data_IF_138950232273
#
_entry.id   IF_138950232273
#
_cell.length_a   1.000
_cell.length_b   1.000
_cell.length_c   1.000
_cell.angle_alpha   90.00
_cell.angle_beta   90.00
_cell.angle_gamma   90.00
#
_symmetry.space_group_name_H-M   'P 1'
#
loop_
_entity.id
_entity.type
_entity.pdbx_description
1 polymer ?
#
# COMPACT_ATOMS: atom_id res chain seq x y z
N UNK A 1 16.94 -9.13 8.32
CA UNK A 1 15.65 -8.57 9.57
C UNK A 1 14.70 -8.75 8.56
N UNK A 2 13.40 -9.23 8.92
CA UNK A 2 12.33 -8.94 7.70
C UNK A 2 11.60 -7.94 7.66
N UNK A 3 11.56 -6.78 6.63
CA UNK A 3 10.66 -5.54 6.80
C UNK A 3 9.33 -5.48 8.00
N UNK A 4 8.83 -4.93 8.81
CA UNK A 4 8.11 -4.61 9.27
C UNK A 4 6.65 -4.43 8.39
N UNK A 5 5.65 -5.43 8.49
CA UNK A 5 4.06 -5.16 7.81
C UNK A 5 3.70 -4.18 7.64
N UNK A 6 3.60 -3.83 6.50
CA UNK A 6 2.77 -2.74 6.23
C UNK A 6 1.52 -1.86 6.63
N UNK A 7 0.97 -0.69 6.44
CA UNK A 7 -0.99 -1.44 6.91
C UNK A 7 -1.81 -1.74 6.05
N UNK A 8 -0.58 -1.72 4.48
CA UNK A 8 -1.38 -1.33 3.60
C UNK A 8 -1.92 -3.19 3.27
N UNK A 9 -0.42 -3.98 3.60
CA UNK A 9 -0.42 -5.14 3.92
C UNK A 9 -1.10 -5.82 4.81
N UNK A 10 -1.66 -5.70 6.09
CA UNK A 10 -2.05 -5.87 7.13
C UNK A 10 -3.90 -5.71 6.39
N UNK A 11 -4.33 -4.28 5.85
CA UNK A 11 -5.63 -4.36 5.21
C UNK A 11 -6.00 -5.50 4.28
N UNK A 12 -5.13 -5.59 3.30
CA UNK A 12 -5.20 -6.97 2.16
C UNK A 12 -5.20 -7.62 2.99
N UNK A 13 -5.00 -8.16 4.32
CA UNK A 13 -5.20 -9.73 4.97
C UNK A 13 -6.03 -9.78 5.34
N UNK A 14 -6.90 -8.59 5.79
CA UNK A 14 -8.36 -8.30 6.99
C UNK A 14 -9.64 -8.59 5.26
N UNK A 15 -8.97 -7.86 4.60
CA UNK A 15 -10.35 -7.68 3.47
C UNK A 15 -9.97 -9.12 2.33
N UNK A 16 -9.30 -10.14 2.87
CA UNK A 16 -8.99 -11.44 2.13
C UNK A 16 -9.67 -12.45 2.74
N UNK A 17 -10.68 -13.16 2.02
CA UNK A 17 -11.07 -14.59 2.19
C UNK A 17 -10.20 -15.64 1.55
N UNK A 18 -10.02 -16.00 2.37
CA UNK A 18 -9.11 -17.49 2.23
C UNK A 18 -9.70 -18.58 1.29
N UNK A 19 -11.35 -18.86 1.77
CA UNK A 19 -12.35 -19.71 1.16
C UNK A 19 -12.27 -19.54 -0.54
N UNK A 20 -12.78 -18.60 -0.96
CA UNK A 20 -13.34 -17.98 -2.21
C UNK A 20 -11.67 -17.23 -2.92
N UNK A 21 -10.50 -16.96 -1.90
CA UNK A 21 -9.58 -16.19 -2.63
C UNK A 21 -10.01 -14.29 -3.24
N UNK A 22 -11.24 -14.55 -2.89
CA UNK A 22 -11.76 -12.83 -3.16
C UNK A 22 -11.12 -11.84 -2.30
N UNK A 23 -11.14 -10.67 -2.57
CA UNK A 23 -10.62 -9.31 -1.60
C UNK A 23 -12.12 -8.16 -1.60
N UNK A 24 -12.63 -8.59 -0.22
CA UNK A 24 -13.86 -7.51 0.02
C UNK A 24 -13.71 -6.04 -0.71
N UNK A 25 -14.03 -5.38 -1.23
CA UNK A 25 -14.18 -4.42 -1.91
C UNK A 25 -13.17 -3.90 -2.97
N UNK A 26 -12.95 -4.93 -3.57
CA UNK A 26 -12.04 -5.21 -4.43
C UNK A 26 -11.86 -4.15 -5.50
N UNK A 27 -13.47 -3.52 -6.08
CA UNK A 27 -13.57 -2.32 -6.97
C UNK A 27 -13.11 -1.05 -6.45
N UNK A 28 -12.88 -0.77 -5.33
CA UNK A 28 -12.33 0.69 -4.00
C UNK A 28 -10.83 -0.10 -3.81
N UNK A 29 -10.71 -1.02 -3.73
CA UNK A 29 -9.13 -1.36 -2.97
C UNK A 29 -7.91 -0.29 -2.81
N UNK A 30 -8.15 0.44 -4.32
CA UNK A 30 -7.26 1.79 -4.34
C UNK A 30 -7.09 2.83 -3.82
N UNK A 31 -8.83 2.97 -2.76
CA UNK A 31 -8.53 4.26 -2.18
C UNK A 31 -8.11 3.35 -0.69
N UNK A 32 -8.34 2.48 -0.57
CA UNK A 32 -8.38 1.27 0.83
C UNK A 32 -6.58 1.53 1.01
N UNK A 33 -6.03 0.67 -0.13
CA UNK A 33 -4.50 0.63 0.02
C UNK A 33 -3.71 2.31 -0.58
N UNK A 34 -4.03 3.21 -1.15
CA UNK A 34 -3.66 4.45 -0.91
C UNK A 34 -3.52 4.94 0.15
N UNK A 35 -5.07 4.71 1.18
CA UNK A 35 -5.05 5.78 2.19
C UNK A 35 -4.18 4.65 3.29
N UNK A 36 -3.34 3.77 3.45
CA UNK A 36 -2.37 2.67 4.25
C UNK A 36 -1.60 3.60 4.16
N UNK A 37 -1.00 3.95 2.82
CA UNK A 37 0.35 3.79 2.63
C UNK A 37 0.64 5.52 3.18
N UNK A 38 -0.32 6.25 2.69
CA UNK A 38 -0.28 7.90 3.75
C UNK A 38 -0.11 7.53 4.82
N UNK A 39 -1.20 6.86 5.23
CA UNK A 39 -0.87 7.00 6.94
C UNK A 39 0.44 6.35 7.17
N UNK A 40 0.81 4.95 7.03
CA UNK A 40 2.41 4.53 7.22
C UNK A 40 3.21 5.20 6.76
N UNK A 41 3.31 6.23 5.71
CA UNK A 41 4.13 7.29 5.59
C UNK A 41 4.08 8.63 6.63
N UNK A 42 2.91 8.40 6.87
CA UNK A 42 2.76 9.58 7.98
C UNK A 42 3.22 10.04 9.58
N UNK A 43 2.89 8.48 9.61
CA UNK A 43 3.58 8.04 11.27
C UNK A 43 4.68 7.98 11.13
N UNK A 44 5.51 7.05 10.07
CA UNK A 44 7.12 7.40 10.00
C UNK A 44 7.98 8.72 9.90
N UNK A 45 6.88 9.83 9.57
CA UNK A 45 7.46 11.15 8.96
C UNK A 45 8.13 11.71 7.99
N UNK A 46 7.73 10.94 7.26
CA UNK A 46 8.31 10.43 5.57
C UNK A 46 7.14 11.31 4.76
N UNK A 47 5.86 11.72 4.97
CA UNK A 47 5.10 12.41 4.29
C UNK A 47 4.50 13.72 5.17
N UNK A 48 4.05 14.63 4.87
CA UNK A 48 3.51 15.93 5.94
C UNK A 48 2.18 15.84 5.29
N UNK A 49 0.69 16.22 6.58
CA UNK A 49 -0.35 16.24 5.32
C UNK A 49 -1.05 17.53 6.28
N UNK A 50 -0.78 18.35 5.46
CA UNK A 50 -1.94 19.65 5.82
C UNK A 50 -3.02 19.88 5.23
N UNK A 51 -4.11 19.78 5.88
CA UNK A 51 -5.56 19.60 5.37
C UNK A 51 -5.96 18.83 4.63
N UNK A 52 -5.91 19.02 3.43
CA UNK A 52 -6.52 17.65 2.42
C UNK A 52 -5.13 17.96 1.30
N UNK A 53 -4.01 18.50 1.57
CA UNK A 53 -2.17 18.09 0.94
C UNK A 53 -1.45 17.17 1.33
N UNK A 54 -1.12 16.41 0.47
CA UNK A 54 0.59 15.25 0.87
C UNK A 54 1.30 15.49 0.16
N UNK A 55 2.38 16.29 0.57
CA UNK A 55 4.42 15.94 0.29
C UNK A 55 5.14 15.05 1.51
N UNK A 56 6.16 15.05 0.46
CA UNK A 56 7.07 13.91 1.19
C UNK A 56 7.89 15.18 2.89
N UNK A 57 8.33 14.94 3.47
CA UNK A 57 8.23 15.71 4.28
C UNK A 57 10.57 15.88 4.62
N UNK A 58 10.70 14.99 4.08
CA UNK A 58 12.41 15.15 3.75
C UNK A 58 12.70 14.66 2.27
N UNK A 59 14.21 14.51 1.94
CA UNK A 59 14.61 14.05 1.08
C UNK A 59 15.45 12.69 1.57
N UNK A 60 15.05 12.06 2.39
CA UNK A 60 15.53 11.05 3.12
C UNK A 60 14.18 9.91 2.57
N UNK A 61 14.62 8.79 1.32
CA UNK A 61 13.68 7.92 1.45
C UNK A 61 13.63 6.86 2.95
N UNK A 62 12.16 6.24 2.39
CA UNK A 62 11.47 5.11 3.81
C UNK A 62 12.67 3.76 3.47
N UNK A 63 13.07 3.30 4.19
CA UNK A 63 14.37 2.17 4.29
C UNK A 63 13.52 1.17 3.60
N UNK A 64 12.41 0.89 3.42
CA UNK A 64 11.54 -0.02 2.98
C UNK A 64 11.63 0.28 1.31
N UNK A 65 12.30 -0.76 0.59
CA UNK A 65 12.09 0.09 -1.10
C UNK A 65 10.78 0.03 -1.39
N UNK A 66 9.59 -0.80 -0.91
CA UNK A 66 7.97 -0.87 -1.18
C UNK A 66 7.95 0.53 -1.31
N UNK A 67 8.24 1.14 -0.07
CA UNK A 67 7.33 2.91 0.87
C UNK A 67 8.21 3.41 0.08
N UNK A 68 9.81 3.06 -0.32
CA UNK A 68 10.80 4.87 -1.33
C UNK A 68 9.82 4.80 -2.33
N UNK A 69 9.30 3.57 -3.00
CA UNK A 69 8.98 3.74 -4.39
C UNK A 69 7.67 4.84 -3.90
N UNK A 70 6.43 4.48 -3.29
CA UNK A 70 5.37 5.09 -3.28
C UNK A 70 5.80 6.67 -2.71
N UNK A 71 6.37 6.47 -1.87
CA UNK A 71 7.02 8.19 -1.34
C UNK A 71 7.84 8.88 -2.38
N UNK A 72 8.85 8.13 -3.38
CA UNK A 72 8.94 8.98 -4.32
C UNK A 72 7.72 9.66 -5.99
N UNK A 73 6.82 8.83 -5.80
CA UNK A 73 5.75 9.07 -6.55
C UNK A 73 4.62 10.17 -5.79
N UNK A 74 4.94 10.18 -4.97
CA UNK A 74 4.05 11.07 -3.81
C UNK A 74 5.18 12.82 -4.19
N UNK A 75 6.61 12.54 -3.91
CA UNK A 75 6.90 14.30 -4.20
C UNK A 75 6.80 14.92 -3.20
N UNK A 76 7.98 15.63 -3.30
CA UNK A 76 7.80 17.18 -2.11
C UNK A 76 6.69 18.00 -2.97
N UNK A 77 6.25 18.21 -3.90
CA UNK A 77 5.28 19.38 -4.30
C UNK A 77 3.68 18.89 -3.70
N UNK A 78 3.18 19.39 -2.63
CA UNK A 78 2.04 19.31 -2.04
C UNK A 78 0.88 18.91 -2.92
N UNK A 79 0.39 17.78 -2.98
CA UNK A 79 -0.86 17.85 -3.89
C UNK A 79 -2.01 17.56 -3.00
N UNK A 80 -3.36 17.46 -3.93
CA UNK A 80 -4.53 16.99 -3.12
C UNK A 80 -4.20 15.47 -2.63
N UNK A 81 -4.76 14.78 -1.13
CA UNK A 81 -4.85 13.45 -0.87
C UNK A 81 -5.34 12.57 -2.23
N UNK A 82 -6.50 12.91 -2.49
CA UNK A 82 -7.66 12.10 -3.75
C UNK A 82 -6.30 12.11 -4.80
N UNK A 83 -5.89 13.47 -4.94
CA UNK A 83 -5.03 13.40 -6.35
C UNK A 83 -3.83 12.39 -6.05
N UNK A 84 -3.33 12.13 -4.99
CA UNK A 84 -2.26 11.04 -4.93
C UNK A 84 -2.53 9.92 -4.88
N UNK A 85 -3.42 9.41 -3.91
CA UNK A 85 -4.66 8.24 -3.71
C UNK A 85 -4.72 7.40 -5.21
N UNK A 86 -5.38 8.09 -6.08
CA UNK A 86 -5.70 7.97 -7.52
C UNK A 86 -4.64 7.55 -8.49
N UNK A 87 -3.36 8.24 -7.84
CA UNK A 87 -1.78 8.24 -9.00
C UNK A 87 -1.69 7.06 -8.39
N UNK A 88 -1.53 6.52 -7.30
CA UNK A 88 -0.35 5.47 -6.15
C UNK A 88 -1.11 4.38 -6.28
N UNK A 89 -2.43 4.50 -5.62
CA UNK A 89 -3.36 3.50 -5.53
C UNK A 89 -3.85 2.47 -6.69
N UNK A 90 -3.67 2.76 -7.61
CA UNK A 90 -4.43 1.35 -8.24
C UNK A 90 -2.96 0.32 -8.88
N UNK A 91 -1.85 0.68 -8.30
CA UNK A 91 -0.73 -0.03 -8.50
C UNK A 91 -0.07 -0.53 -7.19
N UNK A 92 -1.14 -0.54 -6.24
CA UNK A 92 -0.51 -1.28 -4.93
C UNK A 92 -1.21 -2.70 -4.68
N UNK A 93 -2.12 -3.12 -5.65
CA UNK A 93 -2.57 -4.34 -5.48
C UNK A 93 -1.72 -5.62 -5.63
N UNK A 94 -1.17 -5.56 -6.67
CA UNK A 94 -0.36 -6.74 -7.13
C UNK A 94 1.17 -6.76 -6.09
N UNK A 95 1.95 -5.53 -5.85
CA UNK A 95 2.80 -5.32 -4.73
C UNK A 95 2.38 -5.83 -3.61
N UNK A 96 1.79 -5.47 -2.87
CA UNK A 96 1.29 -6.25 -1.58
C UNK A 96 0.80 -7.52 -1.55
N UNK A 97 0.22 -8.03 -2.47
CA UNK A 97 -0.30 -9.31 -2.64
C UNK A 97 1.14 -10.28 -3.02
N UNK A 98 1.98 -9.72 -3.66
CA UNK A 98 3.42 -10.69 -3.79
C UNK A 98 4.30 -10.61 -2.54
N UNK A 99 3.85 -9.48 -1.47
CA UNK A 99 4.47 -9.22 -0.22
C UNK A 99 4.16 -10.74 0.84
N UNK A 100 3.11 -10.34 0.41
CA UNK A 100 2.20 -11.16 1.55
C UNK A 100 2.27 -12.88 1.11
N UNK A 101 2.64 -13.17 -0.34
CA UNK A 101 2.97 -14.33 -0.74
C UNK A 101 4.51 -14.59 -0.07
N UNK A 102 5.57 -13.95 -0.26
CA UNK A 102 6.56 -13.86 -0.10
C UNK A 102 7.09 -14.00 1.25
N UNK A 103 5.79 -13.80 2.12
CA UNK A 103 5.57 -13.96 3.55
C UNK A 103 5.46 -15.14 4.30
N UNK A 104 4.90 -15.36 3.27
CA UNK A 104 3.69 -17.20 3.25
C UNK A 104 2.44 -16.75 4.00
N UNK A 105 1.92 -15.27 4.23
CA UNK A 105 0.71 -14.91 4.34
C UNK A 105 -0.39 -15.59 3.33
N UNK A 106 -0.74 -15.37 2.06
CA UNK A 106 -1.27 -15.94 1.60
C UNK A 106 0.19 -16.99 0.69
N UNK A 107 -1.15 -18.30 0.11
CA UNK A 107 -0.71 -19.50 -0.89
C UNK A 107 -1.34 -19.53 -2.03
N UNK A 108 -0.73 -18.65 -2.71
CA UNK A 108 -0.61 -19.44 -4.29
C UNK A 108 -1.22 -20.96 -4.89
N UNK A 109 -2.49 -21.18 -4.62
CA UNK A 109 -2.95 -22.57 -5.06
C UNK A 109 -2.65 -22.80 -6.56
N UNK A 110 -2.06 -23.47 -7.28
CA UNK A 110 -2.71 -24.36 -8.79
C UNK A 110 -4.15 -23.98 -9.39
N UNK A 111 -5.20 -23.28 -9.85
CA UNK A 111 -5.99 -23.72 -9.72
C UNK A 111 -6.12 -25.43 -10.78
N UNK A 112 -6.72 -26.27 -10.13
CA UNK A 112 -6.88 -27.85 -10.53
C UNK A 112 -7.85 -27.83 -11.73
N UNK A 113 -7.43 -27.68 -12.99
CA UNK A 113 -8.58 -27.37 -14.06
C UNK A 113 -8.70 -29.37 -14.33
N UNK A 114 -9.91 -28.83 -13.68
CA UNK A 114 -10.93 -30.32 -13.66
C UNK A 114 -11.53 -30.54 -15.12
#
# INVERSE_FOLDING_TARGET
MAATPTLAEDLLLLLFDPRSGTIAGEGTLFYTLGGAILAELARSGKVTVEGRRVATADTTPPADPFLAEQWERIGARPRSVQTVIAEVGPRLRAPVLDRLVERGDIRLTAISRG
#
